data_IF_351504076034
#
_entry.id   IF_351504076034
#
_cell.length_a   1.000
_cell.length_b   1.000
_cell.length_c   1.000
_cell.angle_alpha   90.00
_cell.angle_beta   90.00
_cell.angle_gamma   90.00
#
_symmetry.space_group_name_H-M   'P 1'
#
loop_
_entity.id
_entity.type
_entity.pdbx_description
1 polymer ?
#
# COMPACT_ATOMS: atom_id res chain seq x y z
N UNK A 1 15.81 -10.26 -3.27
CA UNK A 1 16.80 -10.09 -2.65
C UNK A 1 16.83 -9.45 -1.45
N UNK A 2 16.71 -9.04 -0.46
CA UNK A 2 17.14 -8.37 0.55
C UNK A 2 18.44 -7.33 0.29
N UNK A 3 18.11 -5.78 0.10
CA UNK A 3 19.39 -4.81 0.47
C UNK A 3 20.23 -4.67 1.36
N UNK A 4 21.22 -4.57 1.25
CA UNK A 4 22.17 -4.57 2.41
C UNK A 4 21.48 -3.48 3.39
N UNK A 5 22.10 -3.66 5.15
CA UNK A 5 21.66 -2.72 5.78
C UNK A 5 21.58 -1.22 5.76
N UNK A 6 23.44 -1.07 5.27
CA UNK A 6 23.60 0.31 5.32
C UNK A 6 22.17 1.15 3.60
N UNK A 7 22.04 0.43 2.62
CA UNK A 7 20.95 0.79 1.53
C UNK A 7 19.89 0.73 2.31
N UNK A 8 19.54 -0.12 3.49
CA UNK A 8 18.29 0.08 3.91
C UNK A 8 18.05 1.52 4.45
N UNK A 9 19.12 1.43 5.59
CA UNK A 9 19.33 2.94 6.15
C UNK A 9 18.60 4.01 5.86
N UNK A 10 19.60 4.32 4.62
CA UNK A 10 20.08 5.15 3.50
C UNK A 10 18.35 5.59 2.43
N UNK A 11 17.82 4.56 2.67
CA UNK A 11 16.52 4.74 1.95
C UNK A 11 15.26 4.97 2.54
N UNK A 12 15.60 4.25 4.40
CA UNK A 12 14.66 5.11 5.06
C UNK A 12 14.64 6.54 5.11
N UNK A 13 15.96 6.94 5.20
CA UNK A 13 16.46 8.29 5.70
C UNK A 13 16.15 9.20 4.65
N UNK A 14 16.35 9.14 3.25
CA UNK A 14 15.74 9.65 2.01
C UNK A 14 14.20 9.67 2.21
N UNK A 15 13.34 8.65 3.06
CA UNK A 15 12.03 8.80 2.90
C UNK A 15 11.65 10.09 3.66
N UNK A 16 12.32 9.56 5.24
CA UNK A 16 11.79 10.37 5.96
C UNK A 16 12.14 11.75 5.39
N UNK A 17 12.88 12.65 5.12
CA UNK A 17 13.31 13.33 4.42
C UNK A 17 12.45 13.87 3.11
N UNK A 18 12.36 13.11 2.61
CA UNK A 18 11.11 13.62 1.19
C UNK A 18 9.70 13.90 1.89
N UNK A 19 9.44 13.17 2.88
CA UNK A 19 8.27 13.33 3.60
C UNK A 19 8.10 14.78 4.40
N UNK A 20 9.02 15.41 4.73
CA UNK A 20 9.22 16.40 5.79
C UNK A 20 8.66 17.82 4.60
N UNK A 21 7.67 18.89 5.11
CA UNK A 21 7.68 19.87 4.41
C UNK A 21 8.65 20.44 3.82
N UNK A 22 9.19 21.40 3.46
CA UNK A 22 10.56 22.15 2.80
C UNK A 22 11.25 21.20 2.51
N UNK A 23 11.38 20.15 1.77
CA UNK A 23 12.24 19.34 1.22
C UNK A 23 13.09 19.83 -0.05
N UNK A 24 14.59 20.17 0.12
CA UNK A 24 15.80 20.46 -0.52
C UNK A 24 15.78 19.55 -1.62
N UNK A 25 15.94 19.87 -2.76
CA UNK A 25 16.38 19.63 -4.25
C UNK A 25 17.11 17.62 -3.99
N UNK A 26 17.90 18.03 -3.15
CA UNK A 26 18.80 16.63 -3.28
C UNK A 26 17.84 15.62 -2.90
N UNK A 27 16.68 15.99 -2.31
CA UNK A 27 15.54 14.32 -1.96
C UNK A 27 14.40 14.28 -2.34
N UNK A 28 14.36 15.55 -3.66
CA UNK A 28 13.60 15.23 -4.82
C UNK A 28 14.03 14.36 -5.42
N UNK A 29 15.54 14.15 -5.97
CA UNK A 29 16.20 13.19 -6.46
C UNK A 29 15.89 11.53 -5.78
N UNK A 30 16.08 11.11 -4.84
CA UNK A 30 15.84 10.14 -3.99
C UNK A 30 14.05 9.72 -4.47
N UNK A 31 13.18 10.75 -3.98
CA UNK A 31 11.81 10.28 -4.13
C UNK A 31 11.78 9.72 -5.76
N UNK A 32 12.34 10.57 -6.50
CA UNK A 32 12.20 10.51 -8.28
C UNK A 32 13.09 9.15 -8.74
N UNK A 33 14.33 8.65 -8.50
CA UNK A 33 14.26 7.52 -8.29
C UNK A 33 13.38 5.84 -7.91
N UNK A 34 12.53 6.39 -6.49
CA UNK A 34 11.78 5.41 -6.45
C UNK A 34 10.81 5.84 -6.88
N UNK A 35 10.21 5.97 -7.52
CA UNK A 35 8.93 6.55 -8.98
C UNK A 35 9.65 6.36 -10.50
N UNK A 36 10.83 6.40 -10.57
CA UNK A 36 11.30 5.41 -11.64
C UNK A 36 11.16 3.90 -11.30
N UNK A 37 11.67 3.63 -10.43
CA UNK A 37 12.10 2.57 -10.10
C UNK A 37 10.24 2.07 -9.99
N UNK A 38 9.60 2.27 -9.06
CA UNK A 38 7.59 1.75 -9.83
C UNK A 38 7.43 1.64 -10.84
N UNK A 39 7.58 2.93 -11.69
CA UNK A 39 7.25 2.92 -12.94
C UNK A 39 7.76 1.95 -13.62
N UNK A 40 9.03 1.14 -13.79
CA UNK A 40 9.53 0.10 -14.23
C UNK A 40 8.86 -1.16 -13.78
N UNK A 41 8.80 -1.81 -12.37
CA UNK A 41 7.84 -2.89 -11.88
C UNK A 41 6.45 -2.82 -12.40
N UNK A 42 6.09 -1.47 -12.33
CA UNK A 42 4.35 -1.37 -12.75
C UNK A 42 4.73 -1.73 -14.27
N UNK A 43 5.18 -1.76 -15.38
CA UNK A 43 5.33 -1.70 -16.65
C UNK A 43 5.52 -3.16 -16.33
N UNK A 44 6.61 -4.09 -15.83
CA UNK A 44 6.75 -5.38 -16.16
C UNK A 44 5.56 -6.16 -15.63
N UNK A 45 4.85 -5.86 -14.14
CA UNK A 45 3.32 -6.23 -14.05
C UNK A 45 2.62 -6.08 -15.07
N UNK A 46 2.50 -4.79 -16.10
CA UNK A 46 1.32 -4.91 -16.69
C UNK A 46 1.57 -5.86 -17.94
N UNK A 47 2.42 -6.44 -18.17
CA UNK A 47 2.96 -7.46 -19.13
C UNK A 47 2.72 -8.47 -19.12
N UNK A 48 2.46 -9.13 -17.70
CA UNK A 48 2.19 -10.54 -17.33
C UNK A 48 0.45 -10.57 -17.09
N UNK A 49 -0.02 -11.77 -18.18
CA UNK A 49 -1.78 -11.92 -17.69
C UNK A 49 -1.96 -12.69 -16.49
N UNK A 50 -1.60 -13.59 -16.06
CA UNK A 50 -1.85 -14.12 -14.85
C UNK A 50 -1.88 -13.62 -13.53
N UNK A 51 -3.17 -13.31 -13.09
CA UNK A 51 -3.11 -12.54 -11.83
C UNK A 51 -2.47 -13.54 -10.75
N UNK A 52 -2.38 -14.55 -10.59
CA UNK A 52 -1.26 -15.74 -9.48
C UNK A 52 -0.15 -15.37 -9.93
N UNK A 53 0.15 -14.86 -10.93
CA UNK A 53 1.73 -15.10 -11.21
C UNK A 53 1.83 -13.29 -10.73
N UNK A 54 1.21 -12.12 -10.92
CA UNK A 54 1.55 -10.93 -10.69
C UNK A 54 1.37 -10.63 -9.01
N UNK A 55 0.55 -11.68 -8.43
CA UNK A 55 0.84 -11.79 -7.12
C UNK A 55 2.31 -11.99 -6.67
N UNK A 56 2.63 -12.97 -7.25
CA UNK A 56 3.93 -13.83 -6.59
C UNK A 56 5.05 -13.01 -6.79
N UNK A 57 5.06 -12.43 -7.66
CA UNK A 57 6.32 -10.78 -8.36
C UNK A 57 5.59 -9.53 -7.56
N UNK A 58 4.71 -9.54 -6.82
CA UNK A 58 4.45 -8.25 -5.83
C UNK A 58 5.27 -8.74 -4.11
N UNK A 59 5.12 -10.04 -4.01
CA UNK A 59 5.95 -10.53 -2.52
C UNK A 59 7.19 -10.17 -2.97
N UNK A 60 7.72 -10.75 -4.43
CA UNK A 60 9.15 -10.71 -4.49
C UNK A 60 9.85 -9.27 -4.72
N UNK A 61 8.78 -8.06 -5.04
CA UNK A 61 9.45 -6.64 -5.14
C UNK A 61 8.78 -6.09 -3.77
N UNK A 62 7.84 -5.78 -2.93
CA UNK A 62 7.88 -5.25 -1.81
C UNK A 62 9.16 -5.16 -0.77
N UNK A 63 9.77 -6.16 -0.48
CA UNK A 63 10.87 -5.80 0.19
C UNK A 63 12.13 -4.55 -0.21
N UNK A 64 11.89 -4.50 -1.61
CA UNK A 64 12.83 -3.68 -2.08
C UNK A 64 11.89 -2.23 -1.92
N UNK A 65 10.90 -2.13 -1.73
CA UNK A 65 10.28 -0.74 -1.24
C UNK A 65 10.19 -0.52 0.18
N UNK A 66 10.39 -1.60 1.23
CA UNK A 66 9.82 -1.81 2.96
C UNK A 66 10.31 -0.76 3.57
N UNK A 67 11.77 -0.22 3.56
CA UNK A 67 12.39 1.11 4.03
C UNK A 67 12.27 2.45 3.45
N UNK A 68 11.84 2.03 2.68
CA UNK A 68 11.20 3.73 2.29
C UNK A 68 9.62 4.14 2.67
N UNK A 69 8.75 2.99 2.32
CA UNK A 69 7.55 3.16 3.22
C UNK A 69 7.96 3.20 4.46
N UNK A 70 9.07 2.49 5.13
CA UNK A 70 8.94 2.54 6.85
C UNK A 70 8.95 4.40 7.19
N UNK A 71 10.56 4.62 6.00
CA UNK A 71 10.37 5.84 6.14
C UNK A 71 9.35 7.36 5.86
N UNK A 72 8.80 7.05 4.87
CA UNK A 72 8.02 7.86 5.06
C UNK A 72 6.68 8.10 6.24
N UNK A 73 6.34 6.72 6.33
CA UNK A 73 5.54 6.77 7.24
C UNK A 73 5.94 7.03 8.85
N UNK A 74 6.98 6.91 9.10
CA UNK A 74 7.43 7.28 10.73
C UNK A 74 8.18 9.15 10.24
N UNK A 75 8.07 9.14 9.59
CA UNK A 75 8.11 10.56 9.12
C UNK A 75 6.42 11.67 9.55
N UNK A 76 5.94 10.80 9.44
CA UNK A 76 4.02 11.92 9.19
C UNK A 76 3.90 12.77 9.00
N UNK A 77 4.50 12.36 7.77
CA UNK A 77 4.06 13.92 6.29
C UNK A 77 3.15 13.66 6.09
N UNK A 78 2.20 14.80 5.72
CA UNK A 78 1.18 15.22 5.14
C UNK A 78 1.87 15.39 3.30
N UNK A 79 2.75 15.71 3.10
CA UNK A 79 2.91 15.43 1.30
C UNK A 79 2.56 13.87 0.50
N UNK A 80 1.37 13.68 -0.14
CA UNK A 80 1.35 12.31 -1.12
C UNK A 80 2.82 11.66 -1.32
N UNK A 81 2.67 10.60 -0.77
CA UNK A 81 3.83 9.27 -1.53
C UNK A 81 3.16 8.14 -2.20
N UNK A 82 3.26 8.34 -3.53
CA UNK A 82 2.61 7.85 -4.66
C UNK A 82 3.37 5.92 -4.03
N UNK A 83 4.58 6.29 -4.06
CA UNK A 83 5.17 4.82 -3.63
C UNK A 83 4.87 3.95 -2.72
N UNK A 84 4.15 5.06 -1.49
CA UNK A 84 3.82 3.94 -0.91
C UNK A 84 2.39 3.65 -1.06
N UNK A 85 1.64 4.57 -1.83
CA UNK A 85 0.36 4.08 -2.06
C UNK A 85 0.33 2.94 -2.69
N UNK A 86 0.85 3.30 -3.94
CA UNK A 86 1.22 1.44 -4.28
C UNK A 86 1.68 0.59 -4.05
N UNK A 87 2.65 0.68 -2.96
CA UNK A 87 3.01 -0.52 -2.02
C UNK A 87 1.78 -0.83 -0.96
N UNK A 88 0.84 -0.16 -1.01
CA UNK A 88 -0.26 -0.29 -0.29
C UNK A 88 -1.25 -1.16 -0.88
N UNK A 89 -1.59 -1.23 -2.28
CA UNK A 89 -2.27 -2.08 -3.14
C UNK A 89 -1.73 -3.30 -3.23
N UNK A 90 -0.16 -3.40 -3.55
CA UNK A 90 0.73 -4.51 -3.60
C UNK A 90 0.53 -5.31 -2.29
N UNK A 91 0.65 -4.71 -0.89
CA UNK A 91 0.27 -5.59 0.23
C UNK A 91 -0.93 -6.33 0.26
N UNK A 92 -1.91 -5.61 -0.07
CA UNK A 92 -2.89 -6.13 0.09
C UNK A 92 -3.35 -7.62 -0.70
N UNK A 93 -2.48 -7.33 -2.21
CA UNK A 93 -2.49 -8.27 -3.27
C UNK A 93 -1.48 -9.49 -2.99
N UNK A 94 -0.53 -9.16 -2.03
CA UNK A 94 0.31 -10.34 -1.17
C UNK A 94 -0.03 -10.56 0.02
N UNK A 95 -1.17 -10.79 0.26
CA UNK A 95 -1.67 -10.68 1.74
C UNK A 95 -1.29 -10.22 2.98
N UNK A 96 -0.20 -9.17 2.92
CA UNK A 96 0.33 -8.33 3.71
C UNK A 96 -0.62 -7.07 4.14
N UNK A 97 -1.59 -8.07 4.73
CA UNK A 97 -3.01 -6.79 5.40
C UNK A 97 -2.44 -5.99 6.27
N UNK A 98 -1.99 -6.85 7.50
CA UNK A 98 -1.38 -5.52 8.26
C UNK A 98 -0.59 -4.32 7.70
N UNK A 99 0.30 -4.20 7.01
CA UNK A 99 1.10 -3.46 6.41
C UNK A 99 0.60 -2.88 5.71
N UNK A 100 -0.85 -3.35 4.60
CA UNK A 100 -1.51 -2.06 3.88
C UNK A 100 -1.94 -1.75 4.91
N UNK A 101 -2.77 -1.89 5.87
CA UNK A 101 -3.68 -1.30 7.24
C UNK A 101 -3.04 0.16 7.69
N UNK A 102 -1.70 -0.32 8.05
CA UNK A 102 -0.63 0.67 8.43
C UNK A 102 -0.55 2.05 7.44
N UNK A 103 -0.09 1.74 6.13
CA UNK A 103 -0.01 2.69 5.34
C UNK A 103 -1.21 3.75 4.79
N UNK A 104 -2.09 2.45 4.96
CA UNK A 104 -3.81 3.42 4.82
C UNK A 104 -4.28 4.23 6.01
N UNK A 105 -3.52 3.63 6.82
CA UNK A 105 -4.54 5.00 8.66
C UNK A 105 -3.60 5.87 8.29
N UNK A 106 -2.10 5.98 8.15
CA UNK A 106 -1.58 7.19 7.15
C UNK A 106 -1.65 8.15 6.35
N UNK A 107 -2.50 7.50 5.12
CA UNK A 107 -3.18 8.05 4.24
C UNK A 107 -4.37 9.00 4.37
N UNK A 108 -5.25 8.24 5.30
CA UNK A 108 -6.48 8.53 5.71
C UNK A 108 -6.43 10.06 7.06
N UNK A 109 -5.17 9.48 7.35
CA UNK A 109 -4.63 10.90 8.19
C UNK A 109 -4.26 11.98 7.62
N UNK A 110 -3.86 11.72 6.43
CA UNK A 110 -3.18 13.23 5.92
C UNK A 110 -3.91 13.39 4.35
N UNK A 111 -5.31 12.60 3.92
CA UNK A 111 -6.01 12.78 3.15
C UNK A 111 -5.93 12.68 2.03
N UNK A 112 -4.87 11.81 1.38
CA UNK A 112 -4.11 10.87 0.56
C UNK A 112 -5.19 10.37 -0.28
N UNK A 113 -4.69 10.73 -1.28
CA UNK A 113 -5.82 9.61 -2.55
C UNK A 113 -5.41 8.69 -3.11
N UNK A 114 -6.09 7.50 -3.88
CA UNK A 114 -5.76 6.66 -3.91
C UNK A 114 -5.10 6.62 -5.42
N UNK A 115 -3.95 6.01 -6.01
CA UNK A 115 -2.88 6.44 -6.83
C UNK A 115 -3.30 5.83 -8.32
N UNK A 116 -4.26 5.10 -8.31
CA UNK A 116 -5.04 4.79 -9.76
C UNK A 116 -7.07 4.69 -9.26
N UNK A 117 -7.46 4.38 -9.94
CA UNK A 117 -8.97 4.47 -10.09
C UNK A 117 -10.11 5.32 -9.28
N UNK A 118 -11.05 5.13 -8.67
CA UNK A 118 -11.97 6.06 -8.40
C UNK A 118 -12.44 6.03 -6.73
N UNK A 119 -12.14 5.19 -6.31
CA UNK A 119 -12.11 4.98 -5.38
C UNK A 119 -11.48 5.78 -4.00
N UNK A 120 -11.98 6.05 -3.13
CA UNK A 120 -11.24 6.58 -1.63
C UNK A 120 -10.52 5.37 -1.32
N UNK A 121 -9.74 5.78 -0.48
CA UNK A 121 -8.89 4.87 0.42
C UNK A 121 -9.69 4.11 1.19
N UNK A 122 -10.45 4.80 2.18
CA UNK A 122 -11.26 3.67 2.65
C UNK A 122 -12.18 2.50 1.85
N UNK A 123 -12.73 2.67 1.19
CA UNK A 123 -13.59 2.61 0.18
C UNK A 123 -12.15 1.11 0.03
N UNK A 124 -11.46 0.94 -0.52
CA UNK A 124 -10.55 0.20 -0.98
C UNK A 124 -10.30 -0.79 0.25
N UNK A 125 -9.70 -0.17 1.34
CA UNK A 125 -9.39 -0.74 2.45
C UNK A 125 -10.45 -1.93 2.54
N UNK A 126 -11.85 -1.31 3.30
CA UNK A 126 -13.22 -1.90 3.70
C UNK A 126 -13.43 -2.90 2.50
N UNK A 127 -12.98 -3.06 1.36
CA UNK A 127 -13.60 -3.76 0.19
C UNK A 127 -12.31 -4.87 -0.26
N UNK A 128 -11.12 -4.46 0.15
CA UNK A 128 -10.59 -5.52 -0.45
C UNK A 128 -10.37 -6.23 1.12
N UNK A 129 -10.45 -6.08 2.27
CA UNK A 129 -10.43 -6.77 3.11
C UNK A 129 -11.52 -7.70 3.74
N UNK A 130 -13.03 -7.48 3.16
CA UNK A 130 -14.01 -8.00 3.16
C UNK A 130 -13.82 -9.20 2.55
N UNK A 131 -13.18 -8.58 1.01
CA UNK A 131 -13.14 -9.71 -0.32
C UNK A 131 -11.93 -11.16 0.55
N UNK A 132 -10.85 -10.01 0.94
CA UNK A 132 -10.05 -11.30 1.46
C UNK A 132 -11.13 -12.26 2.43
N UNK A 133 -11.18 -11.71 3.51
CA UNK A 133 -11.98 -12.21 4.70
C UNK A 133 -12.94 -13.84 3.57
N UNK A 134 -13.82 -12.83 3.01
CA UNK A 134 -15.03 -13.80 2.37
C UNK A 134 -13.82 -15.19 1.70
N UNK A 135 -12.83 -14.52 0.84
CA UNK A 135 -12.39 -15.79 0.04
C UNK A 135 -11.80 -16.84 1.05
N UNK A 136 -10.79 -16.16 2.37
CA UNK A 136 -10.57 -17.35 3.30
C UNK A 136 -11.55 -17.99 3.88
N UNK A 137 -12.44 -17.50 4.05
CA UNK A 137 -13.66 -18.28 4.63
C UNK A 137 -14.52 -19.55 3.23
N UNK A 138 -14.38 -18.99 2.26
CA UNK A 138 -14.91 -20.16 1.38
C UNK A 138 -13.92 -21.39 0.87
N UNK A 139 -12.37 -20.74 1.05
CA UNK A 139 -11.32 -21.76 1.09
C UNK A 139 -11.76 -23.03 2.19
N UNK A 140 -11.95 -22.56 2.97
CA UNK A 140 -12.22 -23.08 4.62
C UNK A 140 -10.61 -22.90 5.62
N UNK A 141 -10.56 -21.61 5.47
CA UNK A 141 -8.84 -20.87 5.78
C UNK A 141 -9.64 -20.00 6.73
N UNK A 142 -8.65 -19.76 7.82
CA UNK A 142 -8.56 -18.64 8.85
C UNK A 142 -8.16 -17.23 8.15
N UNK A 143 -9.19 -16.38 9.02
CA UNK A 143 -8.62 -15.08 8.35
C UNK A 143 -8.96 -14.10 9.82
N UNK A 144 -7.92 -13.49 10.19
CA UNK A 144 -7.35 -12.84 11.41
C UNK A 144 -8.43 -11.62 11.67
N UNK A 145 -9.64 -11.52 12.25
CA UNK A 145 -10.79 -11.10 12.57
C UNK A 145 -10.30 -9.62 12.89
N UNK A 146 -8.78 -9.56 13.91
CA UNK A 146 -8.51 -8.39 14.21
C UNK A 146 -7.90 -7.58 13.36
N UNK A 147 -8.05 -8.04 11.62
CA UNK A 147 -7.97 -7.05 11.08
C UNK A 147 -8.85 -6.21 10.35
N UNK A 148 -10.02 -6.88 9.88
CA UNK A 148 -11.29 -7.20 10.32
C UNK A 148 -11.84 -5.46 10.89
N UNK A 149 -11.87 -5.78 12.37
CA UNK A 149 -11.75 -4.65 13.82
C UNK A 149 -11.12 -3.50 12.99
N UNK A 150 -9.49 -3.51 12.80
CA UNK A 150 -9.35 -2.14 12.65
C UNK A 150 -9.14 -1.65 11.07
N UNK A 151 -9.67 -2.60 10.29
CA UNK A 151 -10.37 -2.07 9.02
C UNK A 151 -11.41 -1.13 9.23
N UNK A 152 -12.78 -1.72 10.47
CA UNK A 152 -14.01 -1.27 10.81
C UNK A 152 -13.70 0.23 11.37
N UNK A 153 -12.82 0.02 12.55
CA UNK A 153 -12.36 1.59 13.57
C UNK A 153 -11.89 2.51 12.18
N UNK A 154 -10.84 1.95 11.06
CA UNK A 154 -10.27 2.86 10.39
C UNK A 154 -11.24 3.64 9.33
N UNK A 155 -12.33 3.02 8.79
CA UNK A 155 -13.11 3.36 7.80
C UNK A 155 -14.46 4.31 8.81
N UNK A 156 -14.69 4.23 9.92
CA UNK A 156 -15.83 4.46 10.75
C UNK A 156 -15.63 6.23 10.93
N UNK A 157 -17.01 6.62 10.74
CA UNK A 157 -17.44 8.45 9.93
C UNK A 157 -16.70 8.30 8.82
N UNK A 158 -15.86 8.19 7.56
CA UNK A 158 -15.51 8.28 6.51
C UNK A 158 -16.85 7.65 5.27
N UNK A 159 -16.44 8.78 4.46
CA UNK A 159 -17.49 8.46 3.49
C UNK A 159 -17.27 7.35 2.81
N UNK A 160 -18.06 6.57 2.21
CA UNK A 160 -18.22 5.25 1.94
C UNK A 160 -19.25 5.25 1.02
N UNK A 161 -19.17 4.73 -0.64
CA UNK A 161 -20.58 4.82 -1.20
C UNK A 161 -20.76 3.41 -0.31
N UNK A 162 -22.61 3.06 -0.96
CA UNK A 162 -22.98 2.16 -0.20
C UNK A 162 -22.56 0.80 -0.90
N UNK A 163 -22.57 -0.42 -0.43
CA UNK A 163 -21.86 -1.53 -1.09
C UNK A 163 -22.76 -2.12 -2.16
N UNK A 164 -22.04 -1.73 -3.17
CA UNK A 164 -23.06 -3.22 -4.74
C UNK A 164 -23.30 -4.31 -4.00
N UNK A 165 -24.55 -4.30 -3.51
CA UNK A 165 -24.92 -5.77 -3.39
C UNK A 165 -24.73 -6.46 -4.87
N UNK A 166 -23.51 -7.62 -4.77
CA UNK A 166 -23.38 -8.63 -5.26
C UNK A 166 -24.57 -10.01 -5.50
N UNK A 167 -25.87 -9.57 -6.11
CA UNK A 167 -26.64 -10.73 -5.89
C UNK A 167 -25.83 -12.21 -6.35
N UNK A 168 -25.39 -13.07 -5.62
CA UNK A 168 -25.48 -14.35 -6.13
C UNK A 168 -26.00 -15.26 -6.96
N UNK A 169 -25.42 -15.42 -8.02
CA UNK A 169 -26.12 -16.29 -8.55
C UNK A 169 -25.90 -17.84 -8.51
#
# INVERSE_FOLDING_TARGET
MSLSPARQHRLRVQAEQAARQGGNVRHATGHDLMLMQLAEDRRRLKGIQSTVKKAQIKVELLPRYSAWVEGGLAADGARQDDVVMFVMLWRIDAGDYAGALDAGRHALRHGWVMPIGNRNVQTVLAEEMADAAQAALLAGESFDAGLLLQTLELTDGQDMPDPVTGTPA
#
